data_IF_318384830281
#
_entry.id   IF_318384830281
#
_cell.length_a   1.000
_cell.length_b   1.000
_cell.length_c   1.000
_cell.angle_alpha   90.00
_cell.angle_beta   90.00
_cell.angle_gamma   90.00
#
_symmetry.space_group_name_H-M   'P 1'
#
loop_
_entity.id
_entity.type
_entity.pdbx_description
1 polymer ?
#
# COMPACT_ATOMS: atom_id res chain seq x y z
N UNK A 1 64.70 64.62 -17.68
CA UNK A 1 64.25 63.45 -18.45
C UNK A 1 63.33 63.09 -17.69
N UNK A 2 62.41 63.05 -18.50
CA UNK A 2 60.78 62.61 -17.02
C UNK A 2 60.45 61.34 -17.38
N UNK A 3 60.82 60.99 -16.27
CA UNK A 3 60.28 59.19 -16.00
C UNK A 3 59.14 58.85 -16.02
N UNK A 4 58.25 58.18 -17.37
CA UNK A 4 57.33 57.88 -17.40
C UNK A 4 56.97 56.42 -17.03
N UNK A 5 56.64 56.24 -15.40
CA UNK A 5 56.18 55.18 -15.02
C UNK A 5 54.77 54.34 -15.47
N UNK A 6 54.13 53.40 -16.01
CA UNK A 6 53.04 52.84 -16.36
C UNK A 6 52.01 52.60 -15.15
N UNK A 7 51.10 53.06 -15.04
CA UNK A 7 49.87 52.37 -14.15
C UNK A 7 49.26 51.59 -14.57
N UNK A 8 49.70 50.31 -13.63
CA UNK A 8 49.12 49.18 -13.50
C UNK A 8 47.72 49.59 -13.50
N UNK A 9 46.40 49.15 -14.18
CA UNK A 9 45.11 49.13 -13.43
C UNK A 9 44.84 47.83 -13.43
N UNK A 10 45.03 47.32 -12.03
CA UNK A 10 44.38 46.39 -11.13
C UNK A 10 42.92 46.52 -11.40
N UNK A 11 42.41 44.80 -12.58
CA UNK A 11 41.28 45.07 -12.23
C UNK A 11 40.22 44.39 -11.14
N UNK A 12 39.49 45.03 -11.22
CA UNK A 12 38.44 44.76 -9.96
C UNK A 12 37.85 43.19 -9.57
N UNK A 13 38.29 42.83 -8.08
CA UNK A 13 37.79 41.05 -7.89
C UNK A 13 36.25 41.01 -8.43
N UNK A 14 35.88 40.23 -9.02
CA UNK A 14 34.89 39.95 -9.45
C UNK A 14 33.80 39.63 -7.73
N UNK A 15 32.68 40.10 -8.28
CA UNK A 15 31.69 39.97 -6.96
C UNK A 15 31.62 38.75 -6.70
N UNK A 16 31.90 38.30 -5.63
CA UNK A 16 31.34 36.54 -5.23
C UNK A 16 30.19 37.31 -4.39
N UNK A 17 29.01 36.22 -5.30
CA UNK A 17 27.68 36.36 -4.87
C UNK A 17 27.49 36.59 -2.98
N UNK A 18 26.53 37.55 -2.53
CA UNK A 18 26.53 37.86 -1.24
C UNK A 18 25.48 36.35 -0.95
N UNK A 19 25.97 35.85 0.42
CA UNK A 19 25.96 34.71 0.88
C UNK A 19 24.25 35.01 1.48
N UNK A 20 23.28 34.18 0.83
CA UNK A 20 21.74 33.95 1.18
C UNK A 20 21.59 33.97 2.64
N UNK A 21 20.51 35.13 2.77
CA UNK A 21 19.95 35.35 4.35
C UNK A 21 19.37 33.80 4.56
N UNK A 22 18.99 33.24 5.82
CA UNK A 22 18.83 32.30 6.37
C UNK A 22 17.34 32.13 5.90
N UNK A 23 16.93 33.28 5.90
CA UNK A 23 15.47 33.49 5.59
C UNK A 23 14.86 32.85 3.97
N UNK A 24 16.10 33.09 3.12
CA UNK A 24 15.77 32.86 1.89
C UNK A 24 15.73 31.58 1.59
N UNK A 25 17.37 31.03 2.44
CA UNK A 25 17.37 29.70 2.26
C UNK A 25 16.41 28.95 2.54
N UNK A 26 15.80 28.76 3.58
CA UNK A 26 14.49 28.21 3.92
C UNK A 26 13.42 28.36 3.11
N UNK A 27 12.91 29.73 2.27
CA UNK A 27 11.69 29.71 1.41
C UNK A 27 12.60 29.01 -0.05
N UNK A 28 13.72 28.65 -0.13
CA UNK A 28 14.48 28.21 -1.03
C UNK A 28 14.34 26.37 -1.11
N UNK A 29 14.43 26.20 0.28
CA UNK A 29 14.18 24.97 0.86
C UNK A 29 12.93 24.38 0.61
N UNK A 30 11.76 25.02 1.12
CA UNK A 30 9.74 24.74 1.23
C UNK A 30 9.94 24.97 -0.80
N UNK A 31 10.50 25.76 -1.45
CA UNK A 31 10.20 25.45 -2.65
C UNK A 31 10.73 24.30 -3.26
N UNK A 32 11.85 23.92 -3.02
CA UNK A 32 12.33 22.63 -3.63
C UNK A 32 11.68 21.78 -3.04
N UNK A 33 10.83 21.51 -1.84
CA UNK A 33 10.42 20.62 -0.95
C UNK A 33 9.09 20.42 -1.72
N UNK A 34 8.14 21.81 -2.27
CA UNK A 34 6.59 21.44 -3.04
C UNK A 34 7.48 21.54 -4.78
N UNK A 35 8.49 21.25 -4.89
CA UNK A 35 8.74 21.10 -6.59
C UNK A 35 8.62 19.35 -6.46
N UNK A 36 9.40 18.65 -5.23
CA UNK A 36 9.31 17.74 -5.11
C UNK A 36 8.25 16.74 -4.96
N UNK A 37 7.34 17.37 -3.96
CA UNK A 37 6.40 16.87 -3.76
C UNK A 37 5.38 16.91 -5.08
N UNK A 38 5.51 17.72 -5.88
CA UNK A 38 4.57 17.86 -7.38
C UNK A 38 4.64 17.07 -7.87
N UNK A 39 5.98 16.60 -8.15
CA UNK A 39 6.96 15.67 -9.32
C UNK A 39 6.37 14.38 -8.85
N UNK A 40 6.30 14.18 -7.77
CA UNK A 40 6.14 12.93 -6.82
C UNK A 40 4.33 12.80 -7.31
N UNK A 41 3.63 13.58 -7.07
CA UNK A 41 2.25 13.71 -7.29
C UNK A 41 1.66 13.36 -8.54
N UNK A 42 2.66 13.94 -9.30
CA UNK A 42 2.70 14.12 -10.86
C UNK A 42 3.04 12.75 -11.76
N UNK A 43 3.96 12.04 -11.17
CA UNK A 43 4.52 10.80 -11.77
C UNK A 43 3.71 9.81 -11.46
N UNK A 44 3.23 9.83 -9.79
CA UNK A 44 1.68 8.89 -9.36
C UNK A 44 0.42 9.02 -10.16
N UNK A 45 0.05 9.99 -10.65
CA UNK A 45 -0.77 10.23 -11.05
C UNK A 45 -0.65 9.86 -12.56
N UNK A 46 0.10 9.83 -13.27
CA UNK A 46 0.77 9.77 -14.78
C UNK A 46 0.74 7.88 -14.67
N UNK A 47 1.49 7.29 -13.72
CA UNK A 47 1.30 5.74 -13.37
C UNK A 47 -0.28 4.95 -13.36
N UNK A 48 -0.99 5.75 -12.36
CA UNK A 48 -2.35 5.17 -12.68
C UNK A 48 -3.11 5.97 -13.67
N UNK A 49 -2.83 6.77 -14.51
CA UNK A 49 -3.52 7.15 -15.86
C UNK A 49 -3.10 6.06 -17.10
N UNK A 50 -1.71 5.54 -17.13
CA UNK A 50 -1.29 4.68 -17.74
C UNK A 50 -1.84 3.19 -17.72
N UNK A 51 -2.01 2.75 -16.02
CA UNK A 51 -2.89 1.45 -15.62
C UNK A 51 -4.66 1.63 -16.35
N UNK A 52 -5.20 2.86 -16.12
CA UNK A 52 -6.24 3.18 -16.75
C UNK A 52 -6.43 3.41 -17.98
N UNK A 53 -5.70 3.79 -18.91
CA UNK A 53 -5.17 3.37 -20.52
C UNK A 53 -5.07 2.45 -20.53
N UNK A 54 -4.24 1.36 -20.11
CA UNK A 54 -3.73 -0.04 -20.69
C UNK A 54 -5.13 -1.11 -20.18
N UNK A 55 -6.40 -0.51 -19.71
CA UNK A 55 -7.06 -1.12 -19.50
C UNK A 55 -7.01 -2.00 -17.58
N UNK A 56 -5.69 -1.86 -17.22
CA UNK A 56 -5.83 -2.83 -16.09
C UNK A 56 -5.96 -2.38 -14.72
N UNK A 57 -6.31 -0.84 -14.80
CA UNK A 57 -7.51 -0.58 -13.39
C UNK A 57 -8.73 -0.50 -13.64
N UNK A 58 -8.79 -2.28 -13.70
CA UNK A 58 -10.56 -2.63 -13.14
C UNK A 58 -10.45 -3.10 -11.78
N UNK A 59 -12.22 -2.78 -11.16
CA UNK A 59 -12.39 -3.44 -10.19
C UNK A 59 -12.82 -4.83 -10.58
N UNK A 60 -12.16 -5.89 -10.15
CA UNK A 60 -12.59 -7.11 -10.29
C UNK A 60 -12.77 -7.85 -8.56
N UNK A 61 -14.13 -8.72 -8.96
CA UNK A 61 -15.10 -9.61 -7.93
C UNK A 61 -14.07 -10.93 -8.33
N UNK A 62 -13.63 -11.05 -6.65
CA UNK A 62 -13.26 -12.43 -6.45
C UNK A 62 -14.57 -13.15 -5.69
N UNK A 63 -13.88 -14.42 -6.31
CA UNK A 63 -15.69 -15.21 -5.82
C UNK A 63 -14.52 -16.26 -4.78
N UNK A 64 -15.18 -16.78 -4.12
CA UNK A 64 -14.34 -17.72 -3.11
C UNK A 64 -13.96 -19.15 -3.69
N UNK A 65 -14.31 -19.23 -5.16
CA UNK A 65 -12.98 -20.26 -5.96
C UNK A 65 -11.98 -20.22 -6.73
N UNK A 66 -12.12 -18.05 -6.15
CA UNK A 66 -10.64 -17.65 -6.71
C UNK A 66 -9.71 -17.52 -5.48
N UNK A 67 -9.76 -18.01 -4.99
CA UNK A 67 -9.17 -17.95 -3.05
C UNK A 67 -8.91 -19.33 -2.92
N UNK A 68 -7.52 -19.26 -2.43
CA UNK A 68 -7.58 -20.75 -1.04
C UNK A 68 -7.43 -20.25 0.01
N UNK A 69 -7.94 -21.25 0.85
CA UNK A 69 -8.17 -20.98 2.58
C UNK A 69 -7.60 -22.35 2.87
N UNK A 70 -6.40 -21.44 4.27
CA UNK A 70 -5.98 -22.55 4.69
C UNK A 70 -6.72 -22.39 6.19
N UNK A 71 -6.32 -23.03 7.23
CA UNK A 71 -7.31 -23.72 8.54
C UNK A 71 -8.27 -23.18 8.37
N UNK A 72 -8.87 -23.54 7.49
CA UNK A 72 -10.49 -23.53 7.44
C UNK A 72 -10.84 -24.38 6.76
N UNK A 73 -12.36 -24.63 7.41
CA UNK A 73 -13.34 -25.86 7.26
C UNK A 73 -14.72 -25.00 6.68
N UNK A 74 -15.22 -24.82 4.94
CA UNK A 74 -16.63 -24.93 4.77
C UNK A 74 -17.10 -25.64 5.63
N UNK A 75 -18.32 -24.84 6.47
CA UNK A 75 -19.50 -25.83 6.95
C UNK A 75 -20.40 -26.16 5.96
N UNK A 76 -20.66 -26.13 4.72
CA UNK A 76 -21.40 -26.92 3.82
C UNK A 76 -20.66 -28.47 3.44
N UNK A 77 -19.49 -28.61 3.53
CA UNK A 77 -18.91 -29.62 3.37
C UNK A 77 -18.42 -30.22 5.08
N UNK A 78 -18.75 -29.62 5.79
CA UNK A 78 -18.11 -30.57 7.02
C UNK A 78 -19.18 -31.33 7.78
N UNK A 79 -19.48 -32.22 8.37
CA UNK A 79 -19.89 -33.66 8.49
C UNK A 79 -20.55 -33.49 10.41
N UNK A 80 -19.26 -33.07 10.91
CA UNK A 80 -19.27 -32.31 12.41
C UNK A 80 -19.72 -31.82 13.26
N UNK A 81 -19.81 -30.31 12.39
CA UNK A 81 -20.25 -28.86 12.47
C UNK A 81 -21.90 -28.88 11.76
N UNK A 82 -22.38 -27.63 12.74
CA UNK A 82 -23.35 -26.86 12.34
C UNK A 82 -23.47 -25.20 12.28
N UNK A 83 -23.76 -24.72 10.62
CA UNK A 83 -23.25 -23.48 10.57
C UNK A 83 -24.08 -22.88 12.01
N UNK A 84 -23.51 -21.39 12.05
CA UNK A 84 -24.60 -20.52 13.14
C UNK A 84 -25.30 -20.04 12.70
N UNK A 85 -26.08 -20.03 11.06
CA UNK A 85 -26.90 -19.29 10.58
C UNK A 85 -27.26 -20.38 9.31
N UNK A 86 -28.48 -20.88 8.98
CA UNK A 86 -28.72 -21.63 7.89
C UNK A 86 -29.13 -20.65 6.37
N UNK A 87 -27.50 -20.25 5.99
CA UNK A 87 -26.96 -19.83 4.86
C UNK A 87 -25.72 -20.07 4.43
N UNK A 88 -25.76 -20.19 3.25
CA UNK A 88 -24.40 -20.83 2.92
C UNK A 88 -23.15 -19.99 2.92
N UNK A 89 -21.77 -20.45 2.73
CA UNK A 89 -20.57 -19.48 2.42
C UNK A 89 -20.26 -19.23 3.97
N UNK A 90 -20.61 -19.98 4.77
CA UNK A 90 -20.13 -19.96 6.52
C UNK A 90 -18.85 -20.48 6.42
N UNK A 91 -17.52 -19.91 7.20
CA UNK A 91 -16.34 -20.96 7.44
C UNK A 91 -15.99 -21.19 8.40
N UNK A 92 -15.40 -22.20 9.01
CA UNK A 92 -15.41 -22.29 10.87
C UNK A 92 -13.32 -22.28 10.59
N UNK A 93 -12.95 -21.18 11.04
CA UNK A 93 -11.46 -21.37 11.74
C UNK A 93 -11.18 -22.76 12.11
N UNK A 94 -10.02 -23.56 11.99
CA UNK A 94 -9.47 -24.67 12.55
C UNK A 94 -8.48 -24.79 13.20
N UNK A 95 -7.55 -23.39 13.39
CA UNK A 95 -7.03 -22.60 14.61
C UNK A 95 -7.04 -21.55 14.77
N UNK A 96 -5.58 -20.90 14.95
CA UNK A 96 -5.45 -19.88 15.80
C UNK A 96 -4.59 -18.48 14.35
N UNK A 97 -4.01 -19.37 13.22
CA UNK A 97 -4.22 -18.47 12.20
C UNK A 97 -4.63 -19.02 10.61
N UNK A 98 -5.88 -18.80 10.41
CA UNK A 98 -6.64 -18.89 9.42
C UNK A 98 -6.11 -17.89 8.31
N UNK A 99 -5.71 -18.07 7.26
CA UNK A 99 -5.64 -17.64 5.99
C UNK A 99 -6.09 -17.51 4.80
N UNK A 100 -6.97 -16.53 4.35
CA UNK A 100 -7.37 -16.57 2.91
C UNK A 100 -6.26 -15.91 2.64
N UNK A 101 -5.89 -16.67 0.99
CA UNK A 101 -5.21 -16.52 0.16
C UNK A 101 -5.35 -15.78 -1.60
N UNK A 102 -4.84 -14.71 -2.21
CA UNK A 102 -5.28 -15.17 -3.28
C UNK A 102 -3.84 -15.08 -3.99
N UNK A 103 -3.39 -15.66 -5.21
CA UNK A 103 -2.35 -15.44 -6.02
C UNK A 103 -2.52 -15.53 -7.40
N UNK A 104 -1.53 -14.66 -7.99
CA UNK A 104 -1.87 -13.88 -8.98
C UNK A 104 -1.30 -12.60 -9.14
N UNK A 105 -0.87 -11.89 -10.66
CA UNK A 105 0.08 -10.56 -10.59
C UNK A 105 -1.31 -9.76 -10.65
N UNK A 106 -0.88 -8.64 -10.29
CA UNK A 106 -1.83 -7.25 -10.43
C UNK A 106 -1.18 -5.96 -9.80
N UNK A 107 -1.72 -5.13 -10.07
CA UNK A 107 -1.49 -3.82 -9.78
C UNK A 107 -2.54 -3.32 -9.01
N UNK A 108 -2.68 -2.98 -7.68
CA UNK A 108 -3.83 -2.78 -7.03
C UNK A 108 -3.41 -1.71 -6.31
N UNK A 109 -4.54 -0.78 -6.23
CA UNK A 109 -4.52 0.34 -5.17
C UNK A 109 -5.13 0.05 -3.89
N UNK A 110 -6.53 -0.74 -4.22
CA UNK A 110 -7.30 -0.91 -2.78
C UNK A 110 -7.64 -2.25 -2.99
N UNK A 111 -7.67 -3.04 -1.60
CA UNK A 111 -8.33 -4.32 -1.78
C UNK A 111 -9.87 -4.00 -1.02
N UNK A 112 -10.99 -4.59 -1.22
CA UNK A 112 -11.85 -4.71 -0.54
C UNK A 112 -12.83 -5.75 0.19
N UNK A 113 -12.48 -6.28 1.11
CA UNK A 113 -13.23 -7.54 1.96
C UNK A 113 -14.46 -7.30 2.11
N UNK A 114 -16.00 -8.28 1.78
CA UNK A 114 -16.91 -8.38 2.04
C UNK A 114 -17.01 -9.77 2.73
N UNK A 115 -17.43 -9.28 4.55
CA UNK A 115 -17.28 -10.75 5.48
C UNK A 115 -18.00 -10.74 6.53
N UNK A 116 -18.93 -11.36 6.72
CA UNK A 116 -19.49 -11.50 8.00
C UNK A 116 -18.50 -12.57 9.20
N UNK A 117 -18.72 -11.77 10.79
CA UNK A 117 -17.62 -11.98 12.06
C UNK A 117 -18.75 -12.91 12.79
N UNK A 118 -18.96 -14.07 13.35
CA UNK A 118 -19.84 -14.21 14.21
C UNK A 118 -19.51 -13.98 15.17
N UNK A 119 -18.17 -14.29 15.56
CA UNK A 119 -17.32 -13.43 17.06
C UNK A 119 -16.56 -11.66 16.40
N UNK A 120 -16.50 -11.61 17.68
CA UNK A 120 -16.03 -9.96 17.17
C UNK A 120 -14.69 -10.49 16.67
N UNK A 121 -14.54 -9.96 15.67
CA UNK A 121 -12.97 -9.77 15.00
C UNK A 121 -12.11 -8.83 15.52
N UNK A 122 -10.78 -8.82 15.93
CA UNK A 122 -9.96 -8.20 15.97
C UNK A 122 -9.77 -7.09 14.78
N UNK A 123 -8.21 -6.94 14.67
CA UNK A 123 -7.72 -6.19 13.81
C UNK A 123 -7.94 -7.07 11.95
N UNK A 124 -8.67 -6.89 11.28
CA UNK A 124 -8.18 -7.91 10.27
C UNK A 124 -7.00 -7.65 9.03
N UNK A 125 -6.28 -7.88 9.07
CA UNK A 125 -4.40 -7.81 8.33
C UNK A 125 -4.80 -8.26 6.49
N UNK A 126 -4.09 -7.66 5.73
CA UNK A 126 -3.40 -7.98 4.90
C UNK A 126 -1.98 -7.47 4.51
N UNK A 127 -1.36 -9.28 4.06
CA UNK A 127 0.01 -9.52 3.67
C UNK A 127 -0.01 -9.18 2.54
N UNK A 128 0.85 -8.77 1.80
CA UNK A 128 0.61 -9.00 0.46
C UNK A 128 2.16 -9.47 -0.37
N UNK A 129 2.81 -10.21 -1.51
CA UNK A 129 3.77 -10.38 -1.86
C UNK A 129 4.86 -9.12 -2.80
N UNK A 130 5.48 -9.04 -3.40
CA UNK A 130 6.30 -8.27 -4.50
C UNK A 130 6.24 -9.39 -5.21
N UNK A 131 6.84 -9.01 -7.22
CA UNK A 131 7.15 -9.75 -7.87
C UNK A 131 8.90 -10.06 -7.12
N UNK A 132 8.60 -11.36 -7.07
CA UNK A 132 10.28 -12.06 -6.73
C UNK A 132 10.35 -12.40 -5.27
N UNK A 133 9.20 -11.66 -4.61
CA UNK A 133 9.20 -12.54 -2.84
C UNK A 133 7.97 -14.33 -2.52
N UNK A 134 8.68 -15.12 -2.15
CA UNK A 134 8.05 -16.03 -2.00
C UNK A 134 7.48 -16.23 -0.52
N UNK A 135 7.58 -15.33 0.12
CA UNK A 135 7.19 -15.20 1.98
C UNK A 135 6.29 -13.77 2.05
N UNK A 136 5.33 -13.85 3.01
CA UNK A 136 5.02 -12.75 3.99
C UNK A 136 5.39 -12.74 5.06
N UNK A 137 5.45 -11.16 5.54
CA UNK A 137 6.46 -10.81 6.30
C UNK A 137 5.02 -9.81 7.37
N UNK A 138 5.68 -9.35 8.60
CA UNK A 138 5.13 -8.70 9.55
C UNK A 138 5.46 -7.39 9.13
N UNK A 139 6.36 -6.84 8.39
CA UNK A 139 6.95 -5.67 8.06
C UNK A 139 6.21 -5.15 6.83
N UNK A 140 5.41 -6.01 6.21
CA UNK A 140 4.70 -5.74 4.79
C UNK A 140 3.27 -6.15 5.24
N UNK A 141 2.40 -5.29 5.65
CA UNK A 141 1.36 -5.69 6.37
C UNK A 141 0.17 -4.34 6.05
N UNK A 142 -0.91 -4.51 5.78
CA UNK A 142 -1.73 -3.22 6.36
C UNK A 142 -3.15 -3.60 7.16
N UNK A 143 -3.53 -2.59 7.67
CA UNK A 143 -4.95 -3.27 8.15
C UNK A 143 -5.75 -2.51 7.91
N UNK A 144 -6.91 -2.89 8.09
CA UNK A 144 -8.23 -3.11 8.03
C UNK A 144 -8.58 -1.81 7.96
N UNK A 145 -9.00 -0.86 7.41
CA UNK A 145 -10.56 0.06 8.39
C UNK A 145 -11.73 -0.75 7.55
N UNK A 146 -12.35 -0.36 8.86
CA UNK A 146 -13.62 -1.34 8.82
C UNK A 146 -14.57 0.65 8.17
N UNK A 147 -15.41 0.14 6.70
CA UNK A 147 -15.78 1.30 5.81
C UNK A 147 -17.24 1.28 5.89
N UNK A 148 -17.96 -0.05 6.42
CA UNK A 148 -19.70 -0.37 6.44
C UNK A 148 -19.74 -1.86 7.86
N UNK A 149 -21.42 -2.64 7.98
CA UNK A 149 -21.04 -3.09 8.85
C UNK A 149 -20.34 -4.99 8.35
N UNK A 150 -20.10 -4.81 7.58
CA UNK A 150 -19.47 -6.37 6.92
C UNK A 150 -18.12 -6.23 5.68
N UNK A 151 -17.50 -4.76 5.71
CA UNK A 151 -16.76 -4.29 4.97
C UNK A 151 -15.73 -4.14 5.48
N UNK A 152 -14.43 -4.30 5.12
CA UNK A 152 -12.64 -4.11 5.39
C UNK A 152 -12.08 -3.44 4.02
N UNK A 153 -11.79 -2.34 4.07
CA UNK A 153 -11.36 -1.98 2.99
C UNK A 153 -9.67 -1.37 3.28
N UNK A 154 -8.77 -2.09 2.57
CA UNK A 154 -7.76 -2.46 2.56
C UNK A 154 -6.57 -0.82 1.31
N UNK A 155 -5.77 -0.16 1.97
CA UNK A 155 -5.16 0.89 0.88
C UNK A 155 -4.18 0.20 0.86
N UNK A 156 -3.33 0.01 -0.26
CA UNK A 156 -2.04 -0.57 -0.88
C UNK A 156 -1.47 0.77 -0.97
N UNK A 157 -1.87 1.82 -1.50
CA UNK A 157 -1.65 3.25 -2.50
C UNK A 157 -1.11 2.92 -3.62
N UNK A 158 -0.84 1.84 -4.39
CA UNK A 158 -0.70 1.49 -5.94
C UNK A 158 0.62 0.70 -6.07
N UNK A 159 0.70 -0.78 -5.97
CA UNK A 159 1.72 -1.65 -6.07
C UNK A 159 1.63 -3.02 -6.48
N UNK A 160 2.52 -3.44 -7.55
CA UNK A 160 2.25 -4.35 -8.01
C UNK A 160 2.34 -5.66 -7.16
N UNK A 161 1.86 -6.60 -7.14
CA UNK A 161 1.44 -7.58 -6.26
C UNK A 161 1.46 -9.02 -7.14
N UNK A 162 2.06 -10.13 -6.26
CA UNK A 162 2.09 -11.52 -6.81
C UNK A 162 1.26 -12.58 -6.44
N UNK A 163 0.52 -11.75 -4.89
CA UNK A 163 -0.21 -12.49 -4.12
C UNK A 163 -0.42 -11.99 -2.76
N UNK A 164 -1.72 -11.71 -2.20
CA UNK A 164 -2.22 -11.35 -1.01
C UNK A 164 -2.62 -12.44 -0.15
N UNK A 165 -2.17 -12.69 1.31
CA UNK A 165 -2.59 -13.59 2.37
C UNK A 165 -3.52 -12.40 3.65
N UNK A 166 -5.00 -12.74 3.55
CA UNK A 166 -5.77 -12.07 4.67
C UNK A 166 -6.13 -13.04 6.13
N UNK A 167 -5.63 -12.10 7.51
CA UNK A 167 -5.71 -13.02 8.17
C UNK A 167 -7.23 -12.07 8.81
N UNK A 168 -8.32 -12.37 8.87
CA UNK A 168 -9.35 -12.70 9.90
C UNK A 168 -8.80 -12.57 11.38
N UNK A 169 -8.51 -11.59 11.92
CA UNK A 169 -8.50 -11.78 13.45
C UNK A 169 -9.55 -12.10 14.21
N UNK A 170 -9.46 -13.30 14.57
CA UNK A 170 -10.41 -14.56 14.93
C UNK A 170 -9.23 -14.68 16.31
N UNK A 171 -9.86 -14.00 17.55
CA UNK A 171 -9.35 -14.34 18.56
C UNK A 171 -9.85 -15.53 19.32
N UNK A 172 -9.06 -16.44 18.88
CA UNK A 172 -9.15 -18.09 19.71
C UNK A 172 -10.10 -19.11 18.18
N UNK A 173 -9.12 -19.96 17.91
CA UNK A 173 -10.13 -21.12 17.04
C UNK A 173 -9.05 -21.97 18.46
N UNK A 174 -9.68 -21.96 19.50
CA UNK A 174 -9.97 -23.16 20.47
C UNK A 174 -11.34 -22.90 21.35
N UNK A 175 -12.36 -24.02 22.00
CA UNK A 175 -13.41 -23.76 22.70
C UNK A 175 -12.76 -23.25 23.91
#
# INVERSE_FOLDING_TARGET
MKDKRPTKRFAAPARAGRPLRPQQLLILAYAAAVIVWLVYVLVGSAVMLNHKADGTMVTRTLTADDLEFESFVNYDDDEWHTAPVDEPGWYLSTDNDPHIIWRGEAWLETVELDAVHYLPSGSVALYYLRPGQTEYSETQKVFARVSGENQYTFDLGGLTVTGLRIDPDSVGGVP
#
